data_IF_294874650246
#
_entry.id   IF_294874650246
#
_cell.length_a   1.000
_cell.length_b   1.000
_cell.length_c   1.000
_cell.angle_alpha   90.00
_cell.angle_beta   90.00
_cell.angle_gamma   90.00
#
_symmetry.space_group_name_H-M   'P 1'
#
loop_
_entity.id
_entity.type
_entity.pdbx_description
1 polymer ?
#
# COMPACT_ATOMS: atom_id res chain seq x y z
N UNK A 1 -7.31 3.62 -2.12
CA UNK A 1 -6.06 4.31 -2.43
C UNK A 1 -5.28 5.34 -1.92
N UNK A 2 -5.99 6.41 -1.98
CA UNK A 2 -5.67 7.62 -0.71
C UNK A 2 -4.78 7.65 0.42
N UNK A 3 -5.31 6.45 1.25
CA UNK A 3 -5.02 6.32 2.55
C UNK A 3 -3.73 5.39 2.76
N UNK A 4 -3.47 4.63 1.61
CA UNK A 4 -2.33 3.42 1.61
C UNK A 4 -1.13 4.79 0.73
N UNK A 5 -1.07 5.92 -0.14
CA UNK A 5 -0.37 6.70 -0.32
C UNK A 5 0.02 7.55 0.83
N UNK A 6 -1.12 8.09 1.30
CA UNK A 6 -0.77 9.00 2.91
C UNK A 6 0.45 8.42 3.89
N UNK A 7 -0.27 7.01 4.01
CA UNK A 7 0.72 5.76 4.92
C UNK A 7 2.28 5.97 4.46
N UNK A 8 2.19 5.67 3.21
CA UNK A 8 3.55 5.81 2.85
C UNK A 8 4.63 7.07 2.55
N UNK A 9 3.84 8.13 2.17
CA UNK A 9 4.63 9.73 2.32
C UNK A 9 4.70 9.92 3.73
N UNK A 10 3.67 9.71 4.70
CA UNK A 10 3.97 10.09 6.04
C UNK A 10 5.28 9.41 6.51
N UNK A 11 5.33 7.64 6.23
CA UNK A 11 6.54 7.07 6.62
C UNK A 11 7.95 7.76 6.55
N UNK A 12 8.04 9.00 5.53
CA UNK A 12 9.21 9.19 5.13
C UNK A 12 9.11 10.85 5.65
N UNK A 13 8.33 11.01 6.27
CA UNK A 13 7.88 12.47 6.97
C UNK A 13 7.48 13.85 5.80
N UNK A 14 6.84 13.26 4.65
CA UNK A 14 6.42 14.07 3.61
C UNK A 14 4.91 14.28 3.03
N UNK A 15 4.76 15.16 2.69
CA UNK A 15 3.44 15.48 2.43
C UNK A 15 2.92 15.26 1.32
N UNK A 16 2.16 14.03 1.47
CA UNK A 16 1.47 13.51 0.14
C UNK A 16 1.00 14.90 -0.98
N UNK A 17 0.18 15.43 -0.84
CA UNK A 17 -0.51 16.60 -1.27
C UNK A 17 0.96 17.35 -2.45
N UNK A 18 2.37 17.39 -1.90
CA UNK A 18 3.02 17.92 -2.41
C UNK A 18 3.72 17.39 -3.82
N UNK A 19 2.85 16.42 -3.95
CA UNK A 19 3.40 15.20 -4.95
C UNK A 19 3.04 14.14 -5.81
N UNK A 20 1.57 14.09 -5.12
CA UNK A 20 0.23 13.48 -6.13
C UNK A 20 -0.14 13.82 -7.34
N UNK A 21 -0.14 13.49 -8.13
CA UNK A 21 -0.76 14.28 -9.79
C UNK A 21 -1.76 13.19 -9.77
N UNK A 22 -2.98 13.19 -10.34
CA UNK A 22 -3.83 12.60 -10.92
C UNK A 22 -4.36 12.67 -12.46
N UNK A 23 -3.65 11.56 -13.10
CA UNK A 23 -3.11 10.83 -14.19
C UNK A 23 -4.93 10.44 -14.94
N UNK A 24 -6.04 10.77 -15.51
CA UNK A 24 -6.92 10.14 -16.24
C UNK A 24 -6.62 9.17 -16.94
N UNK A 25 -5.36 9.18 -17.42
CA UNK A 25 -5.33 7.53 -18.28
C UNK A 25 -5.12 6.67 -17.22
N UNK A 26 -5.13 6.36 -16.07
CA UNK A 26 -4.58 5.67 -15.09
C UNK A 26 -6.50 5.16 -14.66
N UNK A 27 -7.41 6.16 -14.98
CA UNK A 27 -8.93 5.46 -14.75
C UNK A 27 -8.85 4.06 -15.26
N UNK A 28 -9.56 3.20 -14.54
CA UNK A 28 -10.57 2.10 -15.40
C UNK A 28 -12.19 2.05 -16.01
N UNK A 29 -12.26 1.74 -17.05
CA UNK A 29 -12.94 2.03 -17.98
C UNK A 29 -14.47 1.21 -17.06
N UNK A 30 -13.98 0.35 -15.86
CA UNK A 30 -15.09 0.11 -14.96
C UNK A 30 -14.58 -0.31 -14.05
N UNK A 31 -14.33 0.83 -13.01
CA UNK A 31 -13.62 0.64 -11.81
C UNK A 31 -14.53 -0.37 -10.25
N UNK A 32 -13.89 -0.54 -9.50
CA UNK A 32 -14.23 -1.40 -8.14
C UNK A 32 -14.20 -0.66 -6.85
N UNK A 33 -14.85 0.24 -6.41
CA UNK A 33 -15.00 1.23 -5.20
C UNK A 33 -14.31 0.61 -3.96
N UNK A 34 -14.90 -0.70 -3.59
CA UNK A 34 -14.92 -1.02 -2.84
C UNK A 34 -14.64 -2.83 -3.00
N UNK A 35 -13.01 -2.87 -2.21
CA UNK A 35 -12.95 -4.80 -2.06
C UNK A 35 -12.35 -5.19 -0.80
N UNK A 36 -14.03 -5.71 0.05
CA UNK A 36 -13.81 -6.18 1.60
C UNK A 36 -14.10 -7.63 1.46
N UNK A 37 -13.22 -8.44 1.78
CA UNK A 37 -12.88 -9.77 1.72
C UNK A 37 -13.14 -10.25 3.16
N UNK A 38 -13.75 -11.54 3.20
CA UNK A 38 -14.54 -12.24 4.70
C UNK A 38 -13.49 -13.55 4.35
N UNK A 39 -12.51 -13.50 5.33
CA UNK A 39 -11.36 -14.37 5.45
C UNK A 39 -11.81 -15.68 6.18
N UNK A 40 -12.98 -15.74 7.13
CA UNK A 40 -13.08 -16.44 8.29
C UNK A 40 -13.40 -18.19 7.58
N UNK A 41 -13.66 -18.23 6.34
CA UNK A 41 -13.53 -19.85 5.61
C UNK A 41 -11.99 -19.96 5.48
N UNK A 42 -11.08 -19.67 5.45
CA UNK A 42 -9.75 -19.85 5.61
C UNK A 42 -9.07 -19.44 6.59
N UNK A 43 -9.65 -18.97 8.06
CA UNK A 43 -9.71 -18.88 9.66
C UNK A 43 -10.11 -20.79 10.05
N UNK A 44 -11.03 -20.64 9.87
CA UNK A 44 -11.72 -21.77 10.28
C UNK A 44 -11.04 -23.50 9.40
N UNK A 45 -10.90 -23.33 8.43
CA UNK A 45 -10.26 -24.37 7.79
C UNK A 45 -8.90 -24.34 7.79
N UNK A 46 -7.87 -23.58 7.98
CA UNK A 46 -6.40 -23.56 7.75
C UNK A 46 -5.77 -23.08 8.80
N UNK A 47 -6.62 -22.67 9.63
CA UNK A 47 -6.18 -21.99 11.00
C UNK A 47 -5.47 -20.34 10.60
N UNK A 48 -5.41 -19.85 9.45
CA UNK A 48 -5.32 -18.98 9.02
C UNK A 48 -5.40 -17.59 9.17
N UNK A 49 -4.52 -16.64 9.54
CA UNK A 49 -4.78 -15.20 9.96
C UNK A 49 -4.15 -14.25 9.20
N UNK A 50 -4.42 -13.27 9.10
CA UNK A 50 -3.23 -12.14 8.95
C UNK A 50 -2.19 -11.89 9.67
N UNK A 51 -1.18 -11.81 9.82
CA UNK A 51 -0.35 -11.49 10.48
C UNK A 51 0.51 -10.15 10.65
N UNK A 52 0.25 -9.29 9.77
CA UNK A 52 0.77 -8.09 9.84
C UNK A 52 -0.58 -6.88 9.22
N UNK A 53 -0.17 -5.80 9.69
CA UNK A 53 -1.51 -4.74 9.30
C UNK A 53 -0.83 -4.31 7.62
N UNK A 54 -1.92 -3.30 7.17
CA UNK A 54 -1.73 -2.57 6.17
C UNK A 54 -0.41 -1.53 6.69
N UNK A 55 -0.30 -0.90 7.63
CA UNK A 55 0.35 0.25 7.86
C UNK A 55 1.65 -0.53 8.06
N UNK A 56 1.84 -1.53 8.23
CA UNK A 56 3.42 -2.41 8.65
C UNK A 56 3.39 -2.65 7.44
N UNK A 57 2.83 -3.42 6.68
CA UNK A 57 2.89 -3.80 5.17
C UNK A 57 3.88 -2.16 4.39
N UNK A 58 3.31 -1.47 4.34
CA UNK A 58 3.88 -0.27 3.64
C UNK A 58 4.60 0.33 3.93
N UNK A 59 4.96 0.38 5.13
CA UNK A 59 6.20 1.12 5.99
C UNK A 59 7.50 -0.18 5.71
N UNK A 60 7.20 -1.61 5.46
CA UNK A 60 8.49 -2.47 4.84
C UNK A 60 8.81 -2.20 3.66
N UNK A 61 7.27 -2.08 2.90
CA UNK A 61 7.71 -1.98 1.16
C UNK A 61 8.15 -0.58 1.13
N UNK A 62 8.19 0.49 1.64
CA UNK A 62 9.33 1.90 1.87
C UNK A 62 9.94 1.79 2.03
N UNK A 63 10.93 1.20 3.29
CA UNK A 63 11.85 1.04 3.65
C UNK A 63 13.17 -0.19 2.80
N UNK A 64 12.42 -0.92 2.27
CA UNK A 64 13.13 -1.99 0.41
C UNK A 64 13.23 -1.46 -0.35
N UNK A 65 12.30 0.00 -0.47
CA UNK A 65 12.35 0.82 -1.64
C UNK A 65 13.60 1.68 -1.80
N UNK A 66 13.28 2.50 -0.21
CA UNK A 66 14.44 3.15 -0.11
C UNK A 66 16.22 2.17 0.13
N UNK A 67 16.06 0.93 0.64
CA UNK A 67 17.57 0.27 0.52
C UNK A 67 17.78 0.22 -0.58
N UNK A 68 16.54 -0.07 -1.83
CA UNK A 68 17.32 -0.35 -3.29
C UNK A 68 17.76 0.75 -4.02
N UNK A 69 17.08 1.82 -3.86
CA UNK A 69 17.34 3.00 -4.62
C UNK A 69 18.80 3.43 -3.81
N UNK A 70 18.88 3.70 -2.86
CA UNK A 70 19.82 3.60 -2.09
C UNK A 70 21.33 2.85 -2.97
N UNK A 71 21.02 1.35 -2.97
CA UNK A 71 22.07 0.55 -3.33
C UNK A 71 21.79 0.93 -4.63
N UNK A 72 21.03 1.13 -5.80
CA UNK A 72 21.12 1.73 -7.00
C UNK A 72 21.54 3.00 -7.30
N UNK A 73 21.61 3.86 -6.07
CA UNK A 73 22.36 5.04 -6.14
C UNK A 73 24.17 4.81 -6.94
N UNK A 74 24.35 3.81 -8.00
CA UNK A 74 25.20 4.53 -9.26
C UNK A 74 23.79 4.17 -10.06
#
# INVERSE_FOLDING_TARGET
>A
VRDMCRIAFEHVGLKMDDHLVIDPDLFRPAEVEILLGNPAKAKAKLGWEATISLEEMIREMVDADLARHAAAGR
#
